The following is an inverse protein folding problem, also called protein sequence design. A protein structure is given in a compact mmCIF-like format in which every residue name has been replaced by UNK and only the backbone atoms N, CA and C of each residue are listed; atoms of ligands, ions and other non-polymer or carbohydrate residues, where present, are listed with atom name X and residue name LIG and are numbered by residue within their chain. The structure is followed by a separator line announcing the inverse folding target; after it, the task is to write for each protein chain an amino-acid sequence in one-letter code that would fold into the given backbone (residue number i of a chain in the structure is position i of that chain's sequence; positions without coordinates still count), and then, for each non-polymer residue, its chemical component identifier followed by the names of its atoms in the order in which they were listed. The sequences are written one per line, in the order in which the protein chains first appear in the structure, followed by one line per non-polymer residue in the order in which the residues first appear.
data_IF_808603263925
#
_entry.id   IF_808603263925
#
_cell.length_a   1.000
_cell.length_b   1.000
_cell.length_c   1.000
_cell.angle_alpha   90.00
_cell.angle_beta   90.00
_cell.angle_gamma   90.00
#
_symmetry.space_group_name_H-M   'P 1'
#
loop_
_entity.id
_entity.type
_entity.pdbx_description
1 polymer ?
#
# COMPACT_ATOMS: atom_id res chain seq x y z
N UNK A 1 -80.28 -31.28 26.44
CA UNK A 1 -79.01 -31.17 26.39
C UNK A 1 -78.01 -31.57 24.95
N UNK A 2 -77.76 -30.16 24.92
CA UNK A 2 -77.12 -29.99 23.58
C UNK A 2 -75.91 -29.89 24.14
N UNK A 3 -74.89 -30.29 22.71
CA UNK A 3 -73.28 -29.96 23.16
C UNK A 3 -72.92 -29.37 21.31
N UNK A 4 -72.16 -28.45 21.57
CA UNK A 4 -71.56 -27.94 20.17
C UNK A 4 -70.10 -28.05 20.30
N UNK A 5 -69.90 -28.80 19.09
CA UNK A 5 -68.51 -29.00 19.15
C UNK A 5 -67.83 -27.84 18.29
N UNK A 6 -66.97 -27.51 18.63
CA UNK A 6 -66.09 -25.47 18.16
C UNK A 6 -64.42 -26.72 17.30
N UNK A 7 -64.97 -26.41 16.03
CA UNK A 7 -63.50 -26.85 15.16
C UNK A 7 -62.50 -25.74 15.37
N UNK A 8 -61.69 -26.28 15.96
CA UNK A 8 -60.45 -24.91 15.66
C UNK A 8 -59.33 -25.16 14.51
N UNK A 9 -59.38 -23.97 13.48
CA UNK A 9 -58.64 -24.32 12.46
C UNK A 9 -57.28 -24.05 12.47
N UNK A 10 -56.16 -24.80 12.44
CA UNK A 10 -55.08 -24.83 12.76
C UNK A 10 -54.32 -23.41 11.31
N UNK A 11 -53.68 -22.77 11.52
CA UNK A 11 -53.26 -21.82 10.62
C UNK A 11 -51.53 -22.32 10.75
N UNK A 12 -51.09 -22.72 9.63
CA UNK A 12 -49.92 -23.21 9.61
C UNK A 12 -49.29 -22.16 8.86
N UNK A 13 -48.60 -21.51 9.51
CA UNK A 13 -47.84 -19.99 9.00
C UNK A 13 -46.56 -20.46 8.09
N UNK A 14 -46.39 -20.62 6.83
CA UNK A 14 -45.36 -21.05 6.51
C UNK A 14 -44.52 -19.99 6.20
N UNK A 15 -43.36 -19.75 6.94
CA UNK A 15 -42.07 -18.83 6.95
C UNK A 15 -41.13 -18.71 5.41
N UNK A 16 -41.64 -18.61 4.43
CA UNK A 16 -40.62 -18.17 3.64
C UNK A 16 -40.07 -17.30 3.77
N UNK A 17 -38.30 -18.34 3.72
CA UNK A 17 -36.98 -17.37 4.78
C UNK A 17 -37.19 -17.19 2.48
N UNK A 18 -37.04 -15.65 2.58
CA UNK A 18 -36.16 -15.40 1.06
C UNK A 18 -34.35 -15.40 1.86
N UNK A 19 -34.12 -16.23 1.07
CA UNK A 19 -32.88 -16.32 1.09
C UNK A 19 -32.10 -15.86 -0.20
N UNK A 20 -32.35 -14.38 -0.67
CA UNK A 20 -31.54 -13.55 -1.68
C UNK A 20 -30.40 -14.86 -2.02
N UNK A 21 -30.24 -14.87 -3.27
CA UNK A 21 -29.19 -15.84 -3.77
C UNK A 21 -28.17 -14.86 -3.49
N UNK A 22 -27.39 -15.50 -3.34
CA UNK A 22 -25.86 -15.26 -3.00
C UNK A 22 -25.61 -14.82 -4.48
N UNK A 23 -24.98 -13.39 -4.66
CA UNK A 23 -24.34 -13.35 -5.74
C UNK A 23 -23.60 -14.00 -6.34
N UNK A 24 -23.67 -13.98 -8.05
CA UNK A 24 -22.82 -15.65 -8.75
C UNK A 24 -21.55 -15.46 -8.15
N UNK A 25 -21.25 -14.22 -7.56
CA UNK A 25 -19.27 -13.87 -7.37
C UNK A 25 -19.14 -14.06 -5.76
N UNK A 26 -20.51 -15.16 -5.38
CA UNK A 26 -19.86 -15.45 -3.32
C UNK A 26 -20.51 -16.67 -3.82
N UNK A 27 -19.55 -17.84 -3.72
CA UNK A 27 -19.51 -19.37 -4.08
C UNK A 27 -17.99 -19.95 -4.38
N UNK A 28 -18.25 -21.51 -3.95
CA UNK A 28 -17.58 -22.70 -3.83
C UNK A 28 -16.71 -22.88 -5.27
N UNK A 29 -16.93 -21.61 -6.28
CA UNK A 29 -16.55 -21.99 -7.49
C UNK A 29 -16.51 -20.62 -8.32
N UNK A 30 -16.25 -19.54 -7.36
CA UNK A 30 -15.72 -18.37 -8.16
C UNK A 30 -14.58 -18.40 -8.15
N UNK A 31 -13.77 -17.95 -9.39
CA UNK A 31 -12.79 -17.80 -9.80
C UNK A 31 -11.78 -17.13 -9.00
N UNK A 32 -12.55 -15.91 -8.07
CA UNK A 32 -11.73 -14.96 -7.00
C UNK A 32 -12.60 -14.75 -5.70
N UNK A 33 -11.81 -14.00 -4.68
CA UNK A 33 -12.36 -13.96 -3.91
C UNK A 33 -12.57 -12.38 -3.37
N UNK A 34 -14.77 -12.61 -3.64
CA UNK A 34 -14.65 -10.96 -3.81
C UNK A 34 -15.06 -10.71 -2.16
N UNK A 35 -14.66 -9.42 -1.46
CA UNK A 35 -14.83 -8.89 -0.27
C UNK A 35 -15.95 -8.63 0.26
N UNK A 36 -16.85 -8.71 -0.56
CA UNK A 36 -18.23 -8.09 -0.53
C UNK A 36 -18.76 -9.77 0.52
N UNK A 37 -18.69 -10.70 -0.25
CA UNK A 37 -18.96 -12.02 0.00
C UNK A 37 -17.89 -12.93 1.72
N UNK A 38 -17.28 -12.06 2.73
CA UNK A 38 -16.88 -12.19 3.92
C UNK A 38 -17.36 -11.16 4.74
N UNK A 39 -17.33 -11.49 6.04
CA UNK A 39 -18.04 -10.19 7.23
C UNK A 39 -17.02 -9.26 7.74
N UNK A 40 -15.34 -9.76 7.12
CA UNK A 40 -13.99 -8.59 7.01
C UNK A 40 -13.83 -8.74 6.60
N UNK A 41 -13.10 -7.89 5.67
CA UNK A 41 -12.17 -7.44 4.91
C UNK A 41 -10.54 -8.73 4.94
N UNK A 42 -10.27 -8.67 6.34
CA UNK A 42 -9.20 -10.17 6.99
C UNK A 42 -9.73 -11.76 6.21
N UNK A 43 -11.06 -11.58 6.64
CA UNK A 43 -11.72 -13.16 6.29
C UNK A 43 -11.38 -13.23 5.04
N UNK A 44 -11.74 -12.40 3.95
CA UNK A 44 -12.02 -12.33 2.41
C UNK A 44 -10.18 -12.34 2.16
N UNK A 45 -9.08 -11.93 2.57
CA UNK A 45 -8.03 -11.94 2.89
C UNK A 45 -7.72 -13.02 2.74
N UNK A 46 -7.70 -13.71 4.10
CA UNK A 46 -8.01 -15.18 4.78
C UNK A 46 -8.28 -16.17 3.70
N UNK A 47 -9.67 -16.21 2.88
CA UNK A 47 -9.37 -16.85 1.87
C UNK A 47 -9.21 -16.77 0.87
N UNK A 48 -8.96 -16.27 0.16
CA UNK A 48 -8.25 -15.95 -0.75
C UNK A 48 -6.73 -15.84 -1.02
N UNK A 49 -6.12 -16.43 0.15
CA UNK A 49 -4.77 -16.59 0.15
C UNK A 49 -5.48 -18.17 0.46
N UNK A 50 -6.19 -18.85 1.07
CA UNK A 50 -6.29 -20.43 1.26
C UNK A 50 -6.82 -20.96 0.25
N UNK A 51 -7.68 -20.24 -0.72
CA UNK A 51 -8.40 -20.83 -2.15
C UNK A 51 -6.97 -20.86 -3.31
N UNK A 52 -5.95 -20.41 -2.93
CA UNK A 52 -4.77 -19.50 -4.24
C UNK A 52 -6.11 -18.85 -5.13
N UNK A 53 -7.00 -18.05 -5.06
CA UNK A 53 -7.42 -17.07 -5.81
C UNK A 53 -7.12 -15.40 -5.50
N UNK A 54 -7.14 -14.87 -7.26
CA UNK A 54 -7.22 -13.26 -6.47
C UNK A 54 -8.03 -12.42 -5.56
N UNK A 55 -7.41 -11.58 -4.54
CA UNK A 55 -8.84 -11.01 -3.60
C UNK A 55 -9.04 -9.95 -4.18
N UNK A 56 -10.70 -9.83 -4.39
CA UNK A 56 -11.37 -8.44 -5.78
C UNK A 56 -11.79 -7.56 -4.34
N UNK A 57 -11.13 -6.28 -4.57
CA UNK A 57 -11.97 -5.53 -3.83
C UNK A 57 -12.89 -4.36 -4.68
N UNK A 58 -14.21 -4.45 -5.38
CA UNK A 58 -15.29 -3.74 -5.47
C UNK A 58 -15.08 -2.69 -4.87
N UNK A 59 -15.48 -1.30 -5.47
CA UNK A 59 -15.95 -0.11 -5.40
C UNK A 59 -16.45 -0.28 -3.96
N UNK A 60 -16.10 1.11 -2.97
CA UNK A 60 -16.77 0.80 -1.95
C UNK A 60 -15.58 1.27 -1.19
N UNK A 61 -15.96 1.18 0.40
CA UNK A 61 -14.91 1.58 1.74
C UNK A 61 -15.50 0.20 2.43
N UNK A 62 -14.00 0.18 2.83
CA UNK A 62 -14.25 -1.45 4.12
C UNK A 62 -13.20 -0.63 4.86
N UNK A 63 -14.03 -0.45 6.09
CA UNK A 63 -13.73 -0.03 7.27
C UNK A 63 -12.90 -1.19 8.16
N UNK A 64 -11.41 -0.80 8.64
CA UNK A 64 -11.26 -1.99 9.51
C UNK A 64 -10.98 -1.33 10.94
N UNK A 65 -10.62 -1.83 11.87
CA UNK A 65 -10.56 -1.83 13.02
C UNK A 65 -8.67 -2.41 13.92
N UNK A 66 -8.13 -2.97 13.39
CA UNK A 66 -7.13 -3.66 13.46
C UNK A 66 -6.31 -3.44 11.85
N UNK A 67 -5.14 -3.62 11.81
CA UNK A 67 -4.55 -3.64 10.07
C UNK A 67 -4.93 -5.11 9.68
N UNK A 68 -5.09 -4.44 8.05
CA UNK A 68 -4.94 -5.49 7.13
C UNK A 68 -4.01 -6.31 6.85
N UNK A 69 -3.50 -7.54 6.85
CA UNK A 69 -2.90 -8.06 7.21
C UNK A 69 -2.41 -8.46 5.93
N UNK A 70 -1.78 -8.87 4.44
CA UNK A 70 -1.27 -10.00 3.67
C UNK A 70 -0.18 -10.61 3.45
N UNK A 71 0.09 -11.82 4.32
CA UNK A 71 0.86 -12.73 4.76
C UNK A 71 0.64 -13.73 2.99
N UNK A 72 1.39 -13.62 2.02
CA UNK A 72 1.51 -14.59 1.04
C UNK A 72 2.43 -15.44 1.07
N UNK A 73 3.31 -16.12 2.35
CA UNK A 73 4.27 -16.74 2.46
C UNK A 73 4.03 -18.17 1.75
N UNK A 74 2.75 -18.83 1.80
CA UNK A 74 2.24 -19.84 1.10
C UNK A 74 2.28 -19.88 -0.64
N UNK A 75 2.29 -18.54 -0.79
CA UNK A 75 2.15 -18.27 -2.70
C UNK A 75 3.61 -17.76 -3.13
N UNK A 76 4.59 -17.64 -2.09
CA UNK A 76 6.23 -16.98 -2.03
C UNK A 76 6.90 -17.19 -3.37
N UNK A 77 6.06 -18.35 -4.55
CA UNK A 77 6.49 -18.77 -5.83
C UNK A 77 5.47 -18.63 -6.97
N UNK A 78 4.29 -18.30 -6.09
CA UNK A 78 3.27 -17.91 -7.86
C UNK A 78 2.65 -16.71 -7.70
N UNK A 79 3.00 -16.03 -6.10
CA UNK A 79 2.69 -14.58 -6.03
C UNK A 79 1.27 -14.33 -5.38
N UNK A 80 0.51 -13.33 -5.40
CA UNK A 80 -0.79 -13.17 -4.89
C UNK A 80 -1.23 -11.72 -5.48
N UNK A 81 -2.59 -12.03 -6.06
CA UNK A 81 -2.74 -10.70 -6.73
C UNK A 81 -4.21 -10.26 -5.76
N UNK A 82 -4.76 -8.45 -5.98
CA UNK A 82 -5.25 -7.58 -5.05
C UNK A 82 -5.73 -6.83 -5.77
N UNK A 83 -7.03 -7.33 -6.83
CA UNK A 83 -7.26 -6.55 -7.18
C UNK A 83 -8.60 -5.64 -6.62
N UNK A 84 -8.01 -4.29 -7.33
CA UNK A 84 -8.89 -2.84 -6.83
C UNK A 84 -9.64 -1.98 -7.66
N UNK A 85 -10.81 -2.28 -7.89
CA UNK A 85 -11.36 -1.40 -8.76
C UNK A 85 -12.01 -0.12 -8.15
N UNK A 86 -11.93 0.59 -7.65
CA UNK A 86 -11.42 2.07 -6.95
C UNK A 86 -11.79 2.06 -5.29
N UNK A 87 -11.55 0.75 -4.60
CA UNK A 87 -11.57 0.73 -3.15
C UNK A 87 -11.22 1.36 -2.53
N UNK A 88 -11.90 1.47 -1.43
CA UNK A 88 -10.88 2.52 -0.20
C UNK A 88 -10.90 1.50 1.24
N UNK A 89 -9.57 1.33 1.11
CA UNK A 89 -9.27 0.80 3.25
C UNK A 89 -9.42 1.99 3.79
N UNK A 90 -10.23 1.96 4.82
CA UNK A 90 -10.52 2.82 5.59
C UNK A 90 -9.55 2.23 7.25
N UNK A 91 -8.51 2.74 7.08
CA UNK A 91 -7.88 2.29 8.59
C UNK A 91 -7.66 3.15 9.42
N UNK A 92 -8.19 4.31 9.37
CA UNK A 92 -7.75 5.49 10.63
C UNK A 92 -8.33 5.22 12.24
N UNK A 93 -8.64 4.06 12.46
CA UNK A 93 -9.49 3.23 13.67
C UNK A 93 -8.11 2.48 14.20
N UNK A 94 -7.05 2.68 13.52
CA UNK A 94 -6.14 1.11 13.54
C UNK A 94 -5.22 1.40 14.60
N UNK A 95 -4.81 2.62 14.47
CA UNK A 95 -3.34 3.70 15.19
C UNK A 95 -2.40 3.17 14.83
N UNK A 96 -2.29 2.06 13.63
CA UNK A 96 -1.14 1.68 13.24
C UNK A 96 -1.34 1.76 12.01
N UNK A 97 -0.14 0.67 11.28
CA UNK A 97 -0.36 0.81 9.33
C UNK A 97 -1.74 0.17 9.15
N UNK A 98 -2.56 0.56 8.08
CA UNK A 98 -3.58 0.25 7.88
C UNK A 98 -3.64 -0.78 6.83
N UNK A 99 -2.59 -1.14 6.62
CA UNK A 99 -2.03 -2.36 5.08
C UNK A 99 -0.34 -2.96 5.31
N UNK A 100 -0.33 -4.01 5.69
CA UNK A 100 0.61 -4.78 6.14
C UNK A 100 1.21 -5.90 4.60
N UNK A 101 1.89 -5.55 4.19
CA UNK A 101 2.16 -6.49 2.78
C UNK A 101 3.51 -7.15 3.46
N UNK A 102 3.50 -8.31 3.76
CA UNK A 102 4.77 -9.14 4.46
C UNK A 102 4.53 -10.55 3.60
N UNK A 103 6.17 -11.61 3.93
CA UNK A 103 6.06 -12.96 3.82
C UNK A 103 7.18 -13.43 4.69
N UNK A 104 7.27 -14.59 4.87
CA UNK A 104 8.31 -15.22 5.49
C UNK A 104 9.50 -15.88 5.08
N UNK A 105 9.91 -15.56 3.84
CA UNK A 105 10.82 -15.75 3.10
C UNK A 105 11.10 -15.09 1.51
N UNK A 106 11.83 -15.53 0.93
CA UNK A 106 11.96 -14.83 -0.58
C UNK A 106 10.82 -14.96 -1.46
N UNK A 107 10.01 -13.98 -1.16
CA UNK A 107 8.77 -14.20 -2.12
C UNK A 107 8.63 -13.57 -4.09
N UNK A 108 7.75 -13.60 -4.50
CA UNK A 108 7.31 -13.84 -5.82
C UNK A 108 6.12 -13.00 -6.01
N UNK A 109 5.91 -11.89 -6.99
CA UNK A 109 4.75 -11.70 -7.86
C UNK A 109 3.62 -11.13 -7.00
N UNK A 110 3.49 -10.22 -6.24
CA UNK A 110 2.88 -9.56 -5.35
C UNK A 110 2.19 -8.56 -6.29
N UNK A 111 0.82 -8.59 -6.89
CA UNK A 111 0.57 -7.82 -7.89
C UNK A 111 -1.11 -6.66 -6.94
N UNK A 112 -0.56 -5.34 -7.25
CA UNK A 112 -1.86 -4.88 -6.71
C UNK A 112 -2.50 -4.05 -8.19
N UNK A 113 -3.20 -4.63 -8.70
CA UNK A 113 -4.11 -4.61 -10.43
C UNK A 113 -5.31 -3.23 -9.90
N UNK A 114 -5.58 -2.47 -10.40
CA UNK A 114 -5.94 -1.13 -10.76
C UNK A 114 -5.91 0.01 -9.44
N UNK A 115 -6.81 0.76 -9.22
CA UNK A 115 -6.70 1.78 -8.17
C UNK A 115 -7.24 1.21 -6.95
N UNK A 116 -6.20 1.86 -5.68
CA UNK A 116 -6.92 1.34 -4.22
C UNK A 116 -6.28 1.93 -3.56
N UNK A 117 -7.25 2.86 -2.81
CA UNK A 117 -7.24 4.01 -1.42
C UNK A 117 -6.76 3.27 -0.51
N UNK A 118 -6.02 3.77 0.72
CA UNK A 118 -5.89 3.67 1.79
C UNK A 118 -5.71 4.79 2.78
N UNK A 119 -6.66 5.13 3.91
CA UNK A 119 -6.49 5.89 4.64
C UNK A 119 -6.05 5.55 6.27
N UNK A 120 -5.83 5.94 6.85
CA UNK A 120 -4.65 5.89 7.73
C UNK A 120 -4.93 7.15 8.74
N UNK A 121 -4.69 6.92 9.96
CA UNK A 121 -3.96 8.01 11.15
C UNK A 121 -3.02 7.32 12.29
N UNK A 122 -1.88 7.55 11.62
CA UNK A 122 -0.87 7.14 12.73
C UNK A 122 0.60 7.49 12.61
N UNK A 123 0.88 7.80 13.47
CA UNK A 123 2.46 8.18 14.07
C UNK A 123 3.66 7.10 13.38
N UNK A 124 3.48 7.23 12.12
CA UNK A 124 4.23 6.05 12.16
C UNK A 124 3.49 5.51 10.42
N UNK A 125 4.03 4.44 9.70
CA UNK A 125 3.69 4.10 8.07
C UNK A 125 2.41 4.05 8.24
N UNK A 126 1.43 4.44 7.08
CA UNK A 126 -0.18 3.93 6.72
C UNK A 126 -0.05 2.49 6.02
N UNK A 127 0.67 2.45 4.87
CA UNK A 127 1.14 1.27 4.26
C UNK A 127 2.30 0.63 4.64
N UNK A 128 2.93 -0.66 4.37
CA UNK A 128 4.35 -1.05 4.74
C UNK A 128 4.02 -2.51 3.71
N UNK A 129 5.22 -2.77 3.15
CA UNK A 129 6.28 -3.51 2.33
C UNK A 129 7.08 -3.94 2.58
N UNK A 130 6.97 -5.29 3.28
CA UNK A 130 8.06 -5.87 4.12
C UNK A 130 8.40 -5.72 5.32
N UNK A 131 8.81 -6.63 6.36
CA UNK A 131 9.32 -6.60 7.48
C UNK A 131 10.46 -5.39 7.91
N UNK A 132 10.09 -4.47 9.04
CA UNK A 132 11.37 -3.64 9.34
C UNK A 132 12.58 -4.08 9.41
N UNK A 133 13.32 -5.61 9.55
CA UNK A 133 14.55 -5.97 9.74
C UNK A 133 14.63 -6.77 8.51
N UNK A 134 14.06 -6.38 7.21
CA UNK A 134 14.62 -7.08 5.75
C UNK A 134 14.67 -8.61 5.68
N UNK A 135 14.12 -9.71 6.90
CA UNK A 135 13.45 -10.68 6.15
C UNK A 135 12.82 -11.21 5.52
N UNK A 136 11.75 -10.30 4.59
CA UNK A 136 11.28 -10.93 3.99
C UNK A 136 11.34 -9.98 2.54
N UNK A 137 12.30 -10.19 1.26
CA UNK A 137 12.87 -9.95 0.54
C UNK A 137 11.05 -9.94 -0.40
N UNK A 138 10.43 -8.72 -1.06
CA UNK A 138 9.71 -9.38 -1.98
C UNK A 138 10.32 -9.09 -3.95
N UNK A 139 10.18 -9.77 -4.41
CA UNK A 139 10.68 -9.53 -5.66
C UNK A 139 9.76 -9.98 -6.90
N UNK A 140 9.78 -9.14 -8.08
CA UNK A 140 8.94 -8.98 -9.31
C UNK A 140 7.35 -8.37 -8.86
N UNK A 141 7.76 -7.97 -7.90
CA UNK A 141 6.26 -7.39 -7.59
C UNK A 141 5.57 -5.76 -8.44
N UNK A 142 4.50 -5.49 -8.41
CA UNK A 142 3.65 -4.50 -9.12
C UNK A 142 2.70 -3.92 -8.62
N UNK A 143 2.73 -2.26 -8.36
CA UNK A 143 1.56 -1.53 -7.51
C UNK A 143 1.42 -0.94 -9.22
N UNK A 144 -0.02 -1.18 -9.16
CA UNK A 144 -0.73 -0.47 -10.52
C UNK A 144 -1.03 1.40 -10.59
N UNK A 145 -1.88 1.60 -9.26
CA UNK A 145 -1.94 2.82 -9.02
C UNK A 145 -2.56 2.58 -7.40
N UNK A 146 -1.58 2.82 -6.40
CA UNK A 146 -1.92 2.81 -4.96
C UNK A 146 -2.14 4.33 -4.44
N UNK A 147 -2.91 4.16 -3.71
CA UNK A 147 -3.01 5.77 -3.26
C UNK A 147 -3.52 5.64 -1.47
N UNK A 148 -1.98 6.21 -1.13
CA UNK A 148 -2.25 6.55 0.48
C UNK A 148 -2.25 8.01 1.15
N UNK A 149 -3.54 8.27 1.97
CA UNK A 149 -3.42 9.29 2.63
C UNK A 149 -2.88 8.98 4.36
N UNK A 150 -2.47 9.12 4.65
CA UNK A 150 -1.62 9.36 6.39
C UNK A 150 -1.62 10.60 6.63
N UNK A 151 -3.38 11.02 7.53
CA UNK A 151 -3.84 12.22 8.03
C UNK A 151 -3.01 12.74 9.52
N UNK A 152 -2.25 11.84 10.21
CA UNK A 152 -1.36 11.92 11.70
C UNK A 152 -0.60 12.85 10.98
N UNK A 153 -0.61 14.43 12.24
CA UNK A 153 0.51 15.43 12.06
C UNK A 153 1.79 14.92 12.94
N UNK A 154 1.81 13.50 13.29
CA UNK A 154 3.03 12.93 14.20
C UNK A 154 4.30 13.04 13.42
N UNK A 155 5.55 13.01 13.89
CA UNK A 155 6.47 13.14 13.86
C UNK A 155 7.02 12.33 12.82
N UNK A 156 6.65 11.00 13.07
CA UNK A 156 7.28 10.03 12.33
C UNK A 156 6.18 9.34 11.50
N UNK A 157 4.89 9.89 11.06
CA UNK A 157 3.80 10.12 10.08
C UNK A 157 4.18 9.75 9.00
N UNK A 158 4.46 8.19 8.00
CA UNK A 158 4.90 8.43 6.78
C UNK A 158 3.61 8.06 6.11
N UNK A 159 3.69 7.47 4.50
CA UNK A 159 2.48 7.33 3.64
C UNK A 159 2.67 5.90 3.69
N UNK A 160 3.72 5.49 2.79
CA UNK A 160 4.36 4.25 2.06
C UNK A 160 5.82 4.21 2.32
N UNK A 161 5.93 2.80 3.12
CA UNK A 161 7.26 2.09 3.21
C UNK A 161 7.48 1.37 2.76
N UNK A 162 8.53 0.74 2.44
CA UNK A 162 9.05 0.19 1.04
C UNK A 162 10.22 -0.52 1.75
N UNK A 163 10.11 -1.68 2.72
CA UNK A 163 11.30 -2.36 3.44
C UNK A 163 12.14 -3.14 2.97
N UNK A 164 12.02 -3.97 2.18
CA UNK A 164 12.42 -5.19 1.17
C UNK A 164 11.80 -5.10 -0.45
N UNK A 165 12.29 -4.17 -0.76
CA UNK A 165 11.32 -4.70 -2.29
C UNK A 165 12.19 -4.75 -3.94
N UNK A 166 12.19 -5.79 -4.90
CA UNK A 166 13.18 -5.83 -5.49
C UNK A 166 12.56 -6.09 -7.27
N UNK A 167 13.17 -5.67 -7.92
CA UNK A 167 12.63 -5.35 -9.65
C UNK A 167 10.97 -5.53 -9.37
N UNK A 168 10.61 -4.56 -8.78
CA UNK A 168 9.14 -3.94 -8.90
C UNK A 168 8.97 -2.66 -9.67
N UNK A 169 7.67 -2.64 -10.07
CA UNK A 169 6.94 -1.61 -10.79
C UNK A 169 5.97 -1.06 -9.81
N UNK A 170 6.12 0.44 -9.42
CA UNK A 170 5.72 0.89 -8.63
C UNK A 170 5.01 2.25 -9.16
N UNK A 171 3.44 2.35 -8.90
CA UNK A 171 3.15 3.21 -9.16
C UNK A 171 2.08 3.77 -8.09
N UNK A 172 2.64 4.69 -7.02
CA UNK A 172 2.40 5.32 -6.08
C UNK A 172 1.88 6.93 -5.54
N UNK A 173 1.01 6.84 -5.08
CA UNK A 173 0.79 8.51 -4.55
C UNK A 173 0.73 8.34 -2.83
N UNK A 174 2.06 8.78 -1.80
CA UNK A 174 1.82 8.27 -0.65
C UNK A 174 2.06 9.83 0.07
N UNK A 175 0.81 10.38 0.72
CA UNK A 175 1.04 11.72 1.08
C UNK A 175 0.82 10.78 3.01
N UNK A 176 1.49 12.15 3.62
CA UNK A 176 1.81 11.87 5.10
C UNK A 176 1.68 13.70 4.79
N UNK A 177 0.44 13.88 6.60
CA UNK A 177 -0.38 15.03 6.98
C UNK A 177 1.50 15.38 8.18
N UNK A 178 2.21 14.39 8.33
CA UNK A 178 3.15 14.69 9.84
C UNK A 178 4.80 14.82 8.87
N UNK A 179 5.45 14.86 9.75
CA UNK A 179 7.33 14.83 10.20
C UNK A 179 8.00 13.80 9.24
N UNK A 180 7.14 12.43 8.96
CA UNK A 180 7.70 11.42 8.48
C UNK A 180 8.38 11.46 6.84
N UNK A 181 7.77 10.77 5.90
CA UNK A 181 7.91 10.73 4.70
C UNK A 181 6.56 10.27 4.20
N UNK A 182 6.62 10.84 2.92
CA UNK A 182 5.51 10.35 1.98
C UNK A 182 6.03 8.79 1.45
N UNK A 183 7.07 8.47 1.01
CA UNK A 183 7.67 7.59 0.60
C UNK A 183 8.42 7.08 1.22
N UNK A 184 9.05 6.47 1.84
CA UNK A 184 10.05 5.46 2.46
C UNK A 184 10.60 4.52 1.96
N UNK A 185 11.69 4.63 1.64
CA UNK A 185 12.39 3.63 0.80
C UNK A 185 13.42 3.12 1.19
N UNK A 186 13.54 2.14 2.10
CA UNK A 186 14.69 1.40 3.03
C UNK A 186 15.71 0.45 2.20
N UNK A 187 14.95 -0.43 1.70
CA UNK A 187 15.93 -1.02 0.87
C UNK A 187 14.67 -1.63 -0.72
N UNK A 188 15.48 -1.10 -1.49
CA UNK A 188 14.92 -1.16 -3.01
C UNK A 188 16.14 -1.44 -3.88
N UNK A 189 15.84 -2.43 -4.99
CA UNK A 189 16.98 -2.73 -6.19
C UNK A 189 15.97 -2.89 -7.13
N UNK A 190 16.74 -2.06 -8.68
CA UNK A 190 15.96 -2.96 -9.73
C UNK A 190 15.19 -2.53 -9.74
N UNK A 191 14.25 -1.65 -9.43
CA UNK A 191 12.76 -1.20 -9.30
C UNK A 191 12.29 0.10 -10.22
N UNK A 192 11.41 0.35 -10.83
CA UNK A 192 10.71 1.25 -11.64
C UNK A 192 9.64 2.65 -10.46
N UNK A 193 10.15 3.41 -10.01
CA UNK A 193 8.92 3.84 -9.03
C UNK A 193 8.57 5.54 -9.74
N UNK A 194 7.09 5.96 -9.75
CA UNK A 194 6.28 6.62 -10.42
C UNK A 194 5.10 6.68 -9.67
N UNK A 195 4.42 7.80 -9.23
CA UNK A 195 3.33 8.73 -9.00
C UNK A 195 3.69 10.00 -8.57
N UNK A 196 3.38 10.11 -6.73
CA UNK A 196 3.43 11.26 -6.27
C UNK A 196 4.03 10.84 -4.82
N UNK A 197 4.74 11.76 -4.22
CA UNK A 197 4.93 12.05 -2.64
C UNK A 197 5.12 13.34 -1.89
N UNK A 198 3.99 13.32 -0.76
CA UNK A 198 4.48 14.44 -0.08
C UNK A 198 4.34 14.10 1.69
N UNK A 199 4.57 15.13 2.35
CA UNK A 199 4.91 15.39 3.95
C UNK A 199 5.17 16.71 4.52
N UNK A 200 3.70 17.03 5.03
CA UNK A 200 3.53 18.56 5.06
C UNK A 200 4.86 18.99 6.09
N UNK A 201 5.13 18.23 6.92
CA UNK A 201 6.31 18.70 8.05
C UNK A 201 7.74 18.14 7.78
N UNK A 202 7.77 16.98 6.88
CA UNK A 202 9.06 16.30 6.37
C UNK A 202 9.38 15.91 4.95
N UNK A 203 9.96 14.74 4.39
CA UNK A 203 10.18 14.95 3.28
C UNK A 203 9.97 14.39 2.67
N UNK A 204 9.39 14.92 0.85
CA UNK A 204 8.62 13.86 0.06
C UNK A 204 9.12 11.97 -0.16
N UNK A 205 10.79 11.80 -0.40
CA UNK A 205 11.16 10.73 -0.94
C UNK A 205 12.21 10.59 0.71
N UNK A 206 12.32 9.52 1.30
CA UNK A 206 13.42 9.13 2.08
C UNK A 206 14.32 8.14 1.76
N UNK A 207 15.62 7.47 1.71
CA UNK A 207 16.33 6.71 1.20
C UNK A 207 16.65 6.34 2.03
N UNK A 208 16.48 5.08 2.61
CA UNK A 208 16.99 4.64 3.91
C UNK A 208 18.30 4.14 4.13
N UNK A 209 18.39 2.95 4.92
CA UNK A 209 19.98 2.16 5.45
C UNK A 209 20.04 0.94 5.02
N UNK A 210 19.66 0.36 4.01
CA UNK A 210 19.81 -1.04 4.06
C UNK A 210 20.36 -0.94 2.66
N UNK A 211 20.17 -0.56 1.37
CA UNK A 211 20.62 -0.15 0.17
C UNK A 211 19.43 0.11 -0.86
N UNK A 212 20.14 1.14 -1.78
CA UNK A 212 19.17 1.46 -2.89
C UNK A 212 20.26 2.03 -4.02
N UNK A 213 19.66 0.64 -4.87
CA UNK A 213 20.57 0.38 -6.15
C UNK A 213 19.92 -0.21 -7.21
N UNK A 214 20.38 0.39 -8.59
CA UNK A 214 20.03 0.34 -9.68
C UNK A 214 18.41 0.73 -10.07
N UNK A 215 17.74 1.26 -9.47
CA UNK A 215 16.53 2.24 -9.57
C UNK A 215 16.43 2.95 -10.28
N UNK A 216 15.34 3.20 -10.98
CA UNK A 216 14.37 3.94 -11.63
C UNK A 216 13.39 5.19 -11.49
N UNK A 217 13.68 6.01 -10.91
CA UNK A 217 12.55 7.06 -10.37
C UNK A 217 12.10 7.79 -11.65
N UNK A 218 10.90 8.12 -11.99
CA UNK A 218 10.30 8.76 -13.44
C UNK A 218 8.87 9.20 -13.23
N UNK A 219 8.75 10.19 -13.67
CA UNK A 219 7.86 11.33 -13.47
C UNK A 219 7.15 11.62 -12.30
N UNK A 220 7.85 11.45 -11.46
CA UNK A 220 6.97 11.61 -9.76
C UNK A 220 6.84 13.34 -9.34
N UNK A 221 5.85 13.43 -9.31
CA UNK A 221 5.09 14.84 -8.31
C UNK A 221 5.59 14.90 -6.98
N UNK A 222 6.80 15.89 -6.68
CA UNK A 222 7.25 15.83 -4.91
C UNK A 222 6.69 17.19 -4.89
N UNK A 223 5.80 17.16 -3.72
CA UNK A 223 5.70 18.62 -3.55
C UNK A 223 4.96 18.65 -2.03
N UNK A 224 4.65 20.24 -1.56
CA UNK A 224 3.77 20.21 -0.19
C UNK A 224 4.80 19.70 1.08
N UNK A 225 6.09 19.49 0.74
CA UNK A 225 6.79 18.72 1.67
C UNK A 225 8.47 19.89 1.62
N UNK A 226 8.78 20.27 2.96
CA UNK A 226 9.67 20.98 3.24
C UNK A 226 10.95 20.95 2.06
N UNK A 227 11.25 18.86 2.11
CA UNK A 227 12.13 18.58 1.07
C UNK A 227 12.16 17.59 0.74
N UNK A 228 12.32 17.74 -0.93
CA UNK A 228 11.68 16.65 -2.02
C UNK A 228 12.66 14.93 -1.42
N UNK A 229 13.70 15.23 -1.41
CA UNK A 229 14.49 13.55 -1.91
C UNK A 229 15.81 13.71 -0.35
N UNK A 230 15.52 12.92 0.38
CA UNK A 230 16.53 12.88 1.22
C UNK A 230 17.60 11.45 1.31
N UNK A 231 18.71 11.84 1.06
CA UNK A 231 19.52 10.60 0.47
C UNK A 231 20.67 10.42 1.75
N UNK A 232 20.57 9.90 3.08
CA UNK A 232 21.54 10.15 4.11
C UNK A 232 22.34 8.67 3.90
N UNK A 233 22.28 7.71 3.14
CA UNK A 233 22.87 6.61 3.04
C UNK A 233 24.22 6.00 2.10
N UNK A 234 25.18 6.08 2.67
CA UNK A 234 26.13 5.44 1.47
C UNK A 234 26.14 4.59 0.70
N UNK A 235 24.88 3.89 1.14
CA UNK A 235 24.43 2.73 0.33
C UNK A 235 23.42 2.54 -0.77
N UNK A 236 22.74 3.97 -1.28
CA UNK A 236 22.34 4.75 -2.19
C UNK A 236 23.44 4.65 -3.35
N UNK A 237 23.20 3.85 -4.85
CA UNK A 237 24.18 4.02 -5.82
C UNK A 237 23.62 3.38 -6.84
N UNK A 238 23.94 4.22 -8.47
CA UNK A 238 23.18 4.11 -9.65
C UNK A 238 21.84 3.56 -10.06
N UNK A 239 21.29 4.42 -9.08
CA UNK A 239 20.04 5.38 -9.01
C UNK A 239 19.96 6.15 -10.58
N UNK A 240 18.90 5.57 -11.34
CA UNK A 240 18.60 6.70 -12.11
C UNK A 240 17.28 7.87 -12.37
N UNK A 241 17.18 9.03 -12.26
CA UNK A 241 16.19 10.03 -11.85
C UNK A 241 15.82 10.50 -13.47
N UNK A 242 14.06 10.77 -13.61
CA UNK A 242 13.87 10.76 -15.01
C UNK A 242 12.56 11.72 -14.56
N UNK A 243 12.25 13.54 -15.05
CA UNK A 243 11.39 13.71 -14.92
C UNK A 243 10.19 14.11 -14.32
N UNK A 244 11.22 14.53 -12.59
CA UNK A 244 10.66 14.84 -11.94
C UNK A 244 10.44 16.11 -11.79
N UNK A 245 8.88 16.44 -11.13
CA UNK A 245 8.50 17.51 -10.20
C UNK A 245 9.38 18.14 -9.32
N UNK A 246 9.58 18.28 -9.09
CA UNK A 246 10.64 18.99 -7.57
C UNK A 246 9.92 20.45 -7.35
N UNK A 247 8.30 20.48 -6.12
CA UNK A 247 7.86 21.93 -5.86
C UNK A 247 7.97 21.48 -4.01
N UNK A 248 8.89 21.59 -3.98
CA UNK A 248 9.55 21.65 -2.54
C UNK A 248 11.08 22.59 -2.16
N UNK A 249 10.21 23.58 -0.70
CA UNK A 249 11.54 24.32 -1.00
C UNK A 249 13.05 23.73 -0.50
N UNK A 250 13.48 22.54 -0.26
CA UNK A 250 14.80 22.25 -1.05
C UNK A 250 14.35 20.57 -2.08
N UNK A 251 14.98 20.77 -2.90
CA UNK A 251 15.20 19.22 -3.80
C UNK A 251 15.73 18.16 -3.24
N UNK A 252 17.08 18.23 -3.16
CA UNK A 252 17.67 17.23 -2.86
C UNK A 252 18.30 17.54 -1.15
N UNK A 253 18.26 16.46 -0.10
CA UNK A 253 19.68 16.37 0.74
C UNK A 253 20.41 14.94 0.62
N UNK A 254 21.31 15.35 1.29
CA UNK A 254 22.50 13.85 1.04
C UNK A 254 23.77 14.18 2.11
N UNK A 255 24.13 12.82 2.43
CA UNK A 255 25.60 13.09 3.39
C UNK A 255 26.32 12.90 2.25
N UNK A 256 27.81 13.60 3.13
CA UNK A 256 29.20 13.51 2.28
C UNK A 256 29.74 12.06 1.82
N UNK A 257 29.12 10.95 2.60
CA UNK A 257 29.36 9.74 2.44
C UNK A 257 28.85 8.88 1.28
N UNK A 258 27.71 9.65 0.43
CA UNK A 258 26.77 9.15 -0.42
C UNK A 258 27.75 9.08 -1.42
N UNK A 259 27.78 7.98 -2.24
CA UNK A 259 28.77 7.73 -3.29
C UNK A 259 27.64 8.06 -4.95
N UNK A 260 26.30 8.57 -4.56
CA UNK A 260 25.28 8.78 -5.49
C UNK A 260 25.47 9.68 -6.88
N UNK A 261 26.35 10.21 -6.68
CA UNK A 261 26.34 11.02 -7.62
C UNK A 261 26.96 10.22 -9.13
N UNK A 262 26.81 8.65 -9.17
CA UNK A 262 27.15 8.51 -10.63
C UNK A 262 25.44 8.37 -11.23
N UNK A 263 25.68 9.06 -11.98
CA UNK A 263 24.83 8.84 -13.43
C UNK A 263 23.16 9.43 -12.79
N UNK A 264 22.98 11.16 -12.56
CA UNK A 264 21.79 11.89 -12.21
C UNK A 264 21.87 12.78 -13.63
N UNK A 265 20.71 12.44 -14.61
CA UNK A 265 20.46 13.48 -15.21
C UNK A 265 19.35 14.09 -14.65
N UNK A 266 19.72 15.17 -13.92
CA UNK A 266 18.59 16.34 -14.24
C UNK A 266 18.21 17.18 -14.98
N UNK A 267 17.23 16.76 -15.10
CA UNK A 267 15.58 17.88 -15.81
C UNK A 267 15.21 18.86 -15.02
N UNK A 268 16.25 19.90 -14.20
CA UNK A 268 15.78 20.66 -13.49
C UNK A 268 15.07 21.55 -14.32
N UNK A 269 13.16 21.59 -14.08
CA UNK A 269 12.83 23.23 -14.53
C UNK A 269 13.31 23.92 -13.81
N UNK A 270 13.63 25.73 -14.56
CA UNK A 270 14.17 26.84 -14.12
C UNK A 270 13.95 27.13 -12.20
N UNK A 271 13.07 26.95 -11.55
CA UNK A 271 12.85 26.97 -9.93
C UNK A 271 13.49 26.14 -9.31
N UNK A 272 14.15 24.87 -9.50
CA UNK A 272 15.19 23.99 -8.75
C UNK A 272 16.69 24.69 -8.02
N UNK A 273 16.16 25.04 -6.61
CA UNK A 273 17.84 25.02 -5.69
C UNK A 273 18.63 24.02 -5.50
N UNK A 274 19.72 24.13 -6.69
CA UNK A 274 20.67 23.22 -6.23
C UNK A 274 21.37 22.91 -4.72
N UNK A 275 21.77 21.23 -4.39
CA UNK A 275 21.37 21.46 -3.04
C UNK A 275 22.42 22.20 -2.11
N UNK A 276 22.46 22.39 -0.80
CA UNK A 276 23.22 22.89 0.26
C UNK A 276 23.72 21.64 0.94
N UNK A 277 25.03 21.50 0.89
CA UNK A 277 26.11 20.27 1.58
C UNK A 277 25.61 21.14 3.18
N UNK A 278 24.82 20.60 3.83
CA UNK A 278 24.96 20.36 5.33
C UNK A 278 26.39 20.42 5.85
N UNK A 279 26.76 21.52 5.81
CA UNK A 279 28.17 21.42 7.36
C UNK A 279 28.19 20.70 8.03
#
# INVERSE_FOLDING_TARGET
MGYLAVSATFFALVALASTSPLAADCGAGADEANAKCYPTLQAAVDAALAGDLPLVLPRGTYRIKAPLVIDYSHHAGTGFELIARGATIDGTAVGGPALIIECATDCFYFHQEGTLFVNADTDGAAVVFGKADFSDPHNSGKLDHLIVNNRSTGQHATGCQFNYVLNWDVNAVCVSAGGGAGMDLEQVQFSTVRGAASAIAGTAITLGSGYIFANTFEGLDLEASPVCVSDMSPRTTNNTWTSLYFNCPTGLVYSRNTTTFGQIRWQLGADVQIPYILR
#
